data_IF_984885359924
#
_entry.id   IF_984885359924
#
_cell.length_a   1.000
_cell.length_b   1.000
_cell.length_c   1.000
_cell.angle_alpha   90.00
_cell.angle_beta   90.00
_cell.angle_gamma   90.00
#
_symmetry.space_group_name_H-M   'P 1'
#
loop_
_entity.id
_entity.type
_entity.pdbx_description
1 polymer ?
#
# COMPACT_ATOMS: atom_id res chain seq x y z
N UNK A 1 -40.21 36.48 45.83
CA UNK A 1 -40.70 35.48 45.29
C UNK A 1 -39.82 35.80 44.02
N UNK A 2 -38.56 35.74 43.31
CA UNK A 2 -37.91 35.29 42.03
C UNK A 2 -37.02 34.12 41.86
N UNK A 3 -37.32 33.50 40.77
CA UNK A 3 -36.10 32.06 40.54
C UNK A 3 -35.11 32.57 39.92
N UNK A 4 -34.52 31.27 40.27
CA UNK A 4 -33.04 31.11 39.69
C UNK A 4 -33.10 30.63 37.69
N UNK A 5 -32.87 31.32 36.69
CA UNK A 5 -32.47 30.13 35.53
C UNK A 5 -30.93 30.45 35.29
N UNK A 6 -30.34 29.51 35.46
CA UNK A 6 -29.13 29.13 35.18
C UNK A 6 -29.18 28.45 33.75
N UNK A 7 -28.72 29.37 32.87
CA UNK A 7 -28.51 29.02 31.33
C UNK A 7 -27.19 28.16 31.16
N UNK A 8 -27.67 26.92 30.64
CA UNK A 8 -26.12 26.12 30.31
C UNK A 8 -25.91 26.09 28.39
N UNK A 9 -25.44 26.81 28.05
CA UNK A 9 -24.79 27.30 26.72
C UNK A 9 -24.21 26.32 26.73
N UNK A 10 -24.35 24.52 25.78
CA UNK A 10 -23.09 24.02 25.14
C UNK A 10 -22.63 24.55 23.84
N UNK A 11 -21.36 25.08 23.40
CA UNK A 11 -21.25 25.13 22.22
C UNK A 11 -20.47 24.06 21.85
N UNK A 12 -21.47 23.94 20.44
CA UNK A 12 -20.85 23.12 19.39
C UNK A 12 -20.28 23.58 19.17
N UNK A 13 -19.13 23.07 18.95
CA UNK A 13 -17.53 23.46 18.02
C UNK A 13 -17.83 22.61 16.33
N UNK A 14 -18.61 22.68 15.45
CA UNK A 14 -18.37 21.74 13.97
C UNK A 14 -17.15 22.62 13.52
N UNK A 15 -16.27 21.36 13.38
CA UNK A 15 -14.47 22.33 12.58
C UNK A 15 -15.39 21.31 11.20
N UNK A 16 -15.91 21.88 10.28
CA UNK A 16 -15.44 22.01 9.23
C UNK A 16 -14.11 22.06 8.47
N UNK A 17 -13.10 21.09 8.26
CA UNK A 17 -12.05 20.77 7.26
C UNK A 17 -12.56 20.91 6.06
N UNK A 18 -12.48 22.17 5.48
CA UNK A 18 -12.79 21.94 3.67
C UNK A 18 -11.13 21.95 3.60
N UNK A 19 -10.76 21.20 2.71
CA UNK A 19 -9.50 20.73 2.58
C UNK A 19 -10.09 21.69 0.60
N UNK A 20 -9.21 22.42 1.06
CA UNK A 20 -9.29 23.57 -0.32
C UNK A 20 -8.34 22.51 -1.16
N UNK A 21 -8.39 22.15 -2.54
CA UNK A 21 -7.83 21.52 -3.41
C UNK A 21 -7.20 22.62 -3.78
N UNK A 22 -6.26 23.56 -3.73
CA UNK A 22 -5.07 24.14 -4.53
C UNK A 22 -4.80 23.05 -5.79
N UNK A 23 -5.40 23.69 -7.04
CA UNK A 23 -4.61 23.61 -8.04
C UNK A 23 -3.19 23.53 -8.15
N UNK A 24 -2.48 22.60 -7.48
CA UNK A 24 -0.66 22.82 -8.70
C UNK A 24 -0.51 22.96 -10.32
N UNK A 25 -0.80 23.90 -11.15
CA UNK A 25 -0.04 23.85 -12.45
C UNK A 25 1.47 22.90 -12.43
N UNK A 26 1.68 21.94 -12.94
CA UNK A 26 3.14 21.04 -13.08
C UNK A 26 3.44 21.90 -14.41
N UNK A 27 4.88 22.75 -13.99
CA UNK A 27 5.46 23.58 -14.86
C UNK A 27 5.86 22.10 -15.76
N UNK A 28 6.10 22.44 -16.84
CA UNK A 28 6.85 21.54 -17.95
C UNK A 28 8.29 21.41 -17.62
N UNK A 29 8.52 20.10 -17.35
CA UNK A 29 10.15 19.51 -17.48
C UNK A 29 10.96 19.52 -15.85
N UNK A 30 11.17 18.39 -15.24
CA UNK A 30 12.35 18.05 -14.45
C UNK A 30 12.41 16.30 -15.10
N UNK A 31 13.45 16.10 -15.58
CA UNK A 31 13.54 14.53 -16.24
C UNK A 31 13.88 13.79 -14.90
N UNK A 32 13.39 13.11 -14.34
CA UNK A 32 12.94 12.02 -13.25
C UNK A 32 12.07 10.58 -14.42
N UNK A 33 11.69 10.64 -15.21
CA UNK A 33 11.24 9.61 -16.22
C UNK A 33 11.95 8.55 -16.41
N UNK A 34 12.30 7.33 -15.66
CA UNK A 34 12.81 6.68 -16.40
C UNK A 34 11.98 6.02 -17.66
N UNK A 35 12.17 6.07 -18.52
CA UNK A 35 11.63 4.84 -20.08
C UNK A 35 10.13 5.21 -20.37
N UNK A 36 9.43 6.44 -19.84
CA UNK A 36 7.92 6.52 -20.25
C UNK A 36 6.86 5.64 -19.67
N UNK A 37 7.39 4.56 -18.79
CA UNK A 37 6.73 3.58 -18.02
C UNK A 37 5.60 3.68 -16.68
N UNK A 38 5.73 4.93 -16.33
CA UNK A 38 5.18 4.75 -15.06
C UNK A 38 3.56 5.54 -15.49
N UNK A 39 2.79 4.82 -15.65
CA UNK A 39 1.55 5.56 -15.25
C UNK A 39 1.11 6.49 -13.62
N UNK A 40 1.51 7.17 -13.54
CA UNK A 40 0.79 8.76 -12.48
C UNK A 40 -0.31 8.14 -13.00
N UNK A 41 -1.51 7.84 -11.85
CA UNK A 41 -2.75 8.10 -12.43
C UNK A 41 -3.31 9.54 -13.10
N UNK A 42 -4.06 9.24 -13.88
CA UNK A 42 -4.37 10.27 -15.00
C UNK A 42 -4.72 11.50 -14.47
N UNK A 43 -4.77 11.96 -12.68
CA UNK A 43 -4.96 12.66 -11.61
C UNK A 43 -3.74 12.74 -10.54
N UNK A 44 -2.95 12.18 -10.88
CA UNK A 44 -1.90 12.92 -10.55
C UNK A 44 -1.78 12.21 -8.72
N UNK A 45 -2.54 11.27 -8.19
CA UNK A 45 -1.79 10.79 -7.20
C UNK A 45 -0.88 9.76 -6.97
N UNK A 46 0.28 9.89 -6.81
CA UNK A 46 1.05 8.84 -6.75
C UNK A 46 1.21 7.89 -5.48
N UNK A 47 0.61 6.34 -6.93
CA UNK A 47 0.01 5.47 -5.95
C UNK A 47 1.55 4.74 -6.13
N UNK A 48 2.44 4.90 -6.49
CA UNK A 48 3.58 4.21 -5.79
C UNK A 48 4.53 5.03 -6.08
N UNK A 49 5.63 5.53 -5.72
CA UNK A 49 7.01 5.92 -5.18
C UNK A 49 7.97 5.07 -6.11
N UNK A 50 8.27 6.20 -7.16
CA UNK A 50 9.65 5.02 -8.36
C UNK A 50 10.64 4.42 -7.28
N UNK A 51 11.36 5.28 -6.41
CA UNK A 51 12.20 5.08 -5.94
C UNK A 51 12.09 4.40 -4.24
N UNK A 52 11.07 4.02 -3.75
CA UNK A 52 10.89 3.10 -2.98
C UNK A 52 9.46 1.75 -2.99
N UNK A 53 9.29 1.64 -4.86
CA UNK A 53 8.62 0.81 -4.80
C UNK A 53 8.87 -0.29 -5.69
N UNK A 54 8.09 -1.78 -5.73
CA UNK A 54 8.19 -2.90 -6.23
C UNK A 54 6.83 -2.97 -6.90
N UNK A 55 7.10 -3.24 -8.67
CA UNK A 55 5.98 -3.04 -9.17
C UNK A 55 6.00 -4.33 -9.86
N UNK A 56 4.53 -4.88 -10.14
CA UNK A 56 4.64 -6.49 -10.80
C UNK A 56 5.06 -6.21 -12.11
N UNK A 57 5.43 -5.18 -12.83
CA UNK A 57 6.29 -4.95 -13.89
C UNK A 57 7.52 -5.54 -13.75
N UNK A 58 8.21 -5.65 -12.50
CA UNK A 58 9.25 -5.84 -12.86
C UNK A 58 9.70 -7.19 -12.45
N UNK A 59 9.01 -7.98 -11.94
CA UNK A 59 8.94 -9.27 -11.97
C UNK A 59 9.47 -9.92 -13.03
N UNK A 60 10.52 -11.08 -13.78
CA UNK A 60 10.85 -11.80 -14.35
C UNK A 60 9.38 -13.00 -14.22
N UNK A 61 9.29 -13.73 -15.56
CA UNK A 61 8.04 -14.38 -15.93
C UNK A 61 9.04 -15.79 -15.51
N UNK A 62 8.23 -16.80 -14.85
CA UNK A 62 8.89 -18.16 -14.42
C UNK A 62 9.66 -18.29 -13.75
N UNK A 63 10.14 -17.57 -13.15
CA UNK A 63 10.69 -17.76 -11.61
C UNK A 63 9.63 -17.83 -10.62
N UNK A 64 10.09 -18.67 -9.57
CA UNK A 64 9.33 -19.41 -8.37
C UNK A 64 9.91 -18.18 -7.20
N UNK A 65 10.93 -17.76 -7.25
CA UNK A 65 11.70 -16.45 -6.40
C UNK A 65 12.61 -15.65 -6.91
N UNK A 66 12.43 -14.07 -6.48
CA UNK A 66 12.89 -13.09 -6.68
C UNK A 66 13.27 -12.26 -5.71
N UNK A 67 14.44 -11.90 -5.47
CA UNK A 67 14.89 -10.60 -4.47
C UNK A 67 15.35 -9.21 -5.43
N UNK A 68 14.74 -8.58 -4.97
CA UNK A 68 14.81 -6.66 -5.12
C UNK A 68 15.97 -6.55 -4.29
N UNK A 69 17.27 -6.35 -4.51
CA UNK A 69 17.87 -5.82 -3.83
C UNK A 69 18.17 -4.46 -3.51
N UNK A 70 18.22 -4.34 -2.70
CA UNK A 70 18.28 -2.67 -1.86
C UNK A 70 16.71 -2.28 -2.33
N UNK A 71 15.99 -2.71 -1.91
CA UNK A 71 14.52 -2.25 -2.53
C UNK A 71 14.28 -0.74 -1.43
N UNK A 72 14.54 -0.79 -0.65
CA UNK A 72 14.88 0.58 0.05
C UNK A 72 16.22 0.37 0.73
N UNK A 73 17.20 1.70 1.13
CA UNK A 73 18.04 1.33 2.03
C UNK A 73 17.93 0.28 2.72
N UNK A 74 19.59 -0.74 2.53
CA UNK A 74 20.13 -1.19 3.02
C UNK A 74 18.62 -2.52 3.59
N UNK A 75 17.50 -2.69 3.21
CA UNK A 75 16.72 -3.66 3.04
C UNK A 75 16.64 -4.06 1.61
N UNK A 76 16.64 -5.68 1.54
CA UNK A 76 16.14 -5.74 0.40
C UNK A 76 14.76 -7.04 0.72
N UNK A 77 13.51 -6.99 -0.44
CA UNK A 77 12.52 -7.86 -0.60
C UNK A 77 12.99 -8.87 -1.03
N UNK A 78 12.70 -10.38 -0.53
CA UNK A 78 12.78 -11.63 -1.18
C UNK A 78 10.91 -11.96 -1.67
N UNK A 79 10.50 -12.01 -2.46
CA UNK A 79 8.90 -12.71 -3.13
C UNK A 79 9.18 -13.95 -3.67
N UNK A 80 8.48 -14.63 -3.30
CA UNK A 80 7.98 -16.41 -3.44
C UNK A 80 6.69 -16.67 -4.22
N UNK A 81 6.46 -17.62 -5.23
CA UNK A 81 5.40 -17.80 -5.59
C UNK A 81 4.95 -18.72 -5.17
N UNK A 82 4.18 -19.43 -4.72
CA UNK A 82 3.38 -20.46 -4.25
C UNK A 82 2.37 -20.93 -5.28
N UNK A 83 2.07 -21.92 -5.64
CA UNK A 83 1.23 -22.74 -6.76
C UNK A 83 1.75 -22.52 -7.76
N UNK A 84 2.48 -22.01 -8.25
CA UNK A 84 3.33 -21.90 -9.47
C UNK A 84 4.62 -20.94 -9.60
N UNK A 85 4.74 -20.33 -11.00
CA UNK A 85 5.71 -19.41 -11.12
C UNK A 85 5.06 -18.30 -11.25
N UNK A 86 6.00 -16.71 -11.01
CA UNK A 86 5.86 -15.32 -11.21
C UNK A 86 4.76 -15.48 -12.73
N UNK A 87 3.86 -14.62 -12.63
CA UNK A 87 3.15 -15.05 -14.22
C UNK A 87 2.92 -13.33 -13.86
N UNK A 88 3.02 -12.23 -15.07
CA UNK A 88 2.73 -10.87 -14.92
C UNK A 88 1.55 -11.23 -15.81
N UNK A 89 0.31 -10.08 -15.64
CA UNK A 89 -1.09 -10.02 -16.24
C UNK A 89 -0.87 -8.23 -16.65
N UNK A 90 -1.76 -8.00 -18.19
CA UNK A 90 -1.60 -6.49 -18.30
C UNK A 90 -3.09 -6.34 -18.65
N UNK A 91 -3.80 -5.40 -17.90
CA UNK A 91 -5.48 -4.70 -18.46
C UNK A 91 -5.17 -3.75 -18.49
N UNK A 92 -6.22 -3.07 -19.47
CA UNK A 92 -6.21 -1.51 -19.02
C UNK A 92 -5.20 -0.76 -19.18
N UNK A 93 -3.77 -1.13 -19.60
CA UNK A 93 -2.48 -0.49 -19.48
C UNK A 93 -2.05 -0.62 -18.21
N UNK A 94 -2.56 -1.38 -17.36
CA UNK A 94 -1.67 -1.82 -15.90
C UNK A 94 -1.39 -3.25 -15.93
N UNK A 95 -0.03 -3.45 -15.59
CA UNK A 95 1.00 -4.78 -15.01
C UNK A 95 0.80 -5.07 -13.94
N UNK A 96 0.08 -6.20 -13.74
CA UNK A 96 0.46 -6.58 -12.45
C UNK A 96 1.48 -8.23 -12.15
N UNK A 97 2.00 -8.51 -11.52
CA UNK A 97 1.98 -9.91 -11.69
C UNK A 97 1.23 -10.55 -10.39
N UNK A 98 0.76 -11.77 -10.75
CA UNK A 98 0.25 -13.18 -10.26
C UNK A 98 1.06 -14.26 -10.01
N UNK A 99 0.29 -15.35 -10.34
CA UNK A 99 1.05 -16.83 -9.96
C UNK A 99 0.48 -17.53 -11.50
N UNK A 100 1.45 -18.35 -12.26
CA UNK A 100 1.06 -18.84 -13.26
C UNK A 100 0.60 -20.13 -12.77
N UNK A 101 -0.20 -21.13 -11.97
CA UNK A 101 -0.74 -22.29 -11.86
C UNK A 101 -1.85 -22.66 -12.67
N UNK A 102 -2.94 -21.24 -11.73
CA UNK A 102 -4.34 -21.57 -12.50
C UNK A 102 -5.01 -20.57 -13.22
N UNK A 103 -5.46 -19.64 -13.07
CA UNK A 103 -5.99 -18.10 -13.66
C UNK A 103 -4.17 -17.53 -14.05
N UNK A 104 -4.16 -17.91 -15.44
CA UNK A 104 -3.03 -17.35 -16.07
C UNK A 104 -2.51 -15.79 -15.20
N UNK A 105 -1.47 -15.44 -14.43
CA UNK A 105 -0.85 -13.89 -13.99
C UNK A 105 -2.07 -13.64 -12.97
N UNK A 106 -2.68 -13.98 -12.38
CA UNK A 106 -3.55 -13.68 -11.08
C UNK A 106 -2.73 -14.32 -10.07
N UNK A 107 -3.46 -14.62 -8.41
CA UNK A 107 -3.47 -15.18 -7.44
C UNK A 107 -5.03 -15.78 -7.60
N UNK A 108 -4.66 -16.89 -7.20
CA UNK A 108 -6.06 -17.70 -7.52
C UNK A 108 -5.97 -18.27 -6.11
N UNK A 109 -7.07 -19.03 -5.34
CA UNK A 109 -7.08 -19.90 -4.55
C UNK A 109 -5.89 -21.51 -4.18
N UNK A 110 -5.62 -21.34 -3.54
CA UNK A 110 -3.85 -21.82 -3.52
C UNK A 110 -3.01 -21.70 -4.16
N UNK A 111 -2.88 -20.93 -4.46
CA UNK A 111 -1.88 -19.65 -5.00
C UNK A 111 -1.72 -18.47 -3.99
N UNK A 112 -0.54 -18.03 -3.65
CA UNK A 112 0.02 -16.66 -3.28
C UNK A 112 1.24 -16.46 -3.50
N UNK A 113 1.75 -15.12 -3.10
CA UNK A 113 2.85 -14.42 -3.26
C UNK A 113 3.13 -14.10 -1.70
N UNK A 114 4.36 -14.96 -1.21
CA UNK A 114 5.05 -14.47 0.19
C UNK A 114 5.98 -13.66 0.06
N UNK A 115 6.21 -13.17 0.65
CA UNK A 115 7.43 -11.59 0.94
C UNK A 115 7.86 -11.27 1.79
N UNK A 116 8.93 -11.67 2.26
CA UNK A 116 10.32 -11.24 3.18
C UNK A 116 10.95 -10.15 3.41
N UNK A 117 11.16 -9.54 4.21
CA UNK A 117 12.61 -8.47 4.41
C UNK A 117 13.84 -8.75 5.27
N UNK A 118 14.54 -8.43 4.93
CA UNK A 118 16.11 -8.49 5.34
C UNK A 118 16.31 -7.42 6.73
N UNK A 119 14.93 -6.59 6.76
CA UNK A 119 14.62 -5.46 8.16
C UNK A 119 13.05 -5.29 7.93
N UNK A 120 12.71 -4.88 9.01
CA UNK A 120 11.24 -4.98 9.35
C UNK A 120 11.04 -3.11 8.94
N UNK A 121 10.06 -3.31 7.95
CA UNK A 121 9.48 -1.81 7.28
C UNK A 121 8.37 -1.41 7.51
N UNK A 122 8.38 0.25 7.30
CA UNK A 122 6.81 0.66 7.19
C UNK A 122 6.41 0.50 5.53
N UNK A 123 5.24 -0.72 5.13
CA UNK A 123 4.85 -0.17 3.89
C UNK A 123 3.68 1.04 4.14
N UNK A 124 4.06 1.87 3.20
CA UNK A 124 3.38 2.91 2.82
C UNK A 124 2.39 2.78 1.79
N UNK A 125 2.25 1.93 0.90
CA UNK A 125 1.43 1.61 -0.05
C UNK A 125 1.51 0.03 -0.55
N UNK A 126 -0.21 -0.48 -0.91
CA UNK A 126 0.00 -1.56 -1.45
C UNK A 126 -1.08 -1.63 -2.52
N UNK A 127 -0.76 -1.68 -4.37
CA UNK A 127 -1.62 -1.57 -4.90
C UNK A 127 -2.32 -2.93 -5.70
N UNK A 128 -3.41 -3.31 -5.45
CA UNK A 128 -4.01 -4.35 -6.55
C UNK A 128 -4.84 -3.89 -7.50
N UNK A 129 -4.66 -5.19 -8.21
CA UNK A 129 -5.45 -4.71 -9.43
C UNK A 129 -6.21 -6.52 -9.68
N UNK A 130 -7.03 -6.13 -10.90
CA UNK A 130 -8.12 -7.03 -11.57
C UNK A 130 -8.87 -7.45 -9.86
N UNK A 131 -9.79 -6.75 -8.98
CA UNK A 131 -10.64 -7.13 -8.14
C UNK A 131 -12.21 -6.07 -8.52
N UNK A 132 -12.88 -7.29 -9.25
CA UNK A 132 -14.11 -6.48 -9.86
C UNK A 132 -15.06 -6.72 -8.68
N UNK A 133 -16.24 -5.63 -8.87
CA UNK A 133 -17.52 -6.28 -8.01
C UNK A 133 -18.48 -6.41 -8.81
N UNK A 134 -18.87 -7.11 -10.05
CA UNK A 134 -20.05 -7.29 -10.59
C UNK A 134 -20.52 -8.58 -11.62
N UNK A 135 -21.65 -8.35 -11.92
CA UNK A 135 -22.10 -9.27 -13.44
C UNK A 135 -20.58 -9.44 -14.48
N UNK A 136 -19.78 -8.49 -14.55
CA UNK A 136 -18.88 -8.18 -16.20
C UNK A 136 -18.25 -9.47 -16.37
N UNK A 137 -17.89 -10.38 -14.69
CA UNK A 137 -17.04 -11.70 -14.76
C UNK A 137 -17.94 -12.46 -14.47
N UNK A 138 -18.78 -11.99 -13.86
CA UNK A 138 -19.52 -13.15 -12.71
C UNK A 138 -19.19 -13.09 -11.64
N UNK A 139 -18.87 -12.40 -11.31
CA UNK A 139 -17.43 -12.32 -9.68
C UNK A 139 -17.82 -11.06 -9.11
N UNK A 140 -18.55 -11.62 -7.96
CA UNK A 140 -19.37 -10.32 -7.16
C UNK A 140 -18.91 -10.25 -5.82
N UNK A 141 -18.05 -9.10 -5.96
CA UNK A 141 -17.56 -8.60 -4.33
C UNK A 141 -16.19 -9.40 -4.03
N UNK A 142 -15.54 -9.47 -5.16
CA UNK A 142 -13.81 -9.97 -5.63
C UNK A 142 -12.85 -9.62 -4.02
N UNK A 143 -12.56 -10.47 -3.18
CA UNK A 143 -12.01 -10.21 -2.28
C UNK A 143 -10.22 -10.40 -2.30
N UNK A 144 -9.16 -9.78 -2.19
CA UNK A 144 -8.04 -9.95 -1.71
C UNK A 144 -7.84 -10.09 -0.22
N UNK A 145 -6.56 -11.19 0.12
CA UNK A 145 -6.19 -11.24 1.77
C UNK A 145 -4.78 -11.05 1.38
N UNK A 146 -4.57 -10.07 2.47
CA UNK A 146 -3.21 -9.81 3.29
C UNK A 146 -2.77 -10.38 4.22
N UNK A 147 -2.16 -11.01 4.49
CA UNK A 147 -1.33 -11.78 6.44
C UNK A 147 -0.18 -10.90 6.23
N UNK A 148 0.03 -9.61 7.17
CA UNK A 148 0.99 -8.91 7.79
C UNK A 148 1.79 -9.81 9.36
N UNK A 149 2.66 -10.33 8.91
CA UNK A 149 4.01 -10.86 10.45
C UNK A 149 4.25 -9.04 10.54
N UNK A 150 4.26 -8.97 11.31
CA UNK A 150 4.95 -7.48 12.25
C UNK A 150 5.99 -7.38 13.60
N UNK A 151 6.90 -6.74 13.82
CA UNK A 151 8.19 -6.58 14.27
C UNK A 151 8.01 -7.49 15.33
N UNK A 152 7.11 -7.49 15.94
CA UNK A 152 6.74 -8.82 17.31
C UNK A 152 6.56 -9.93 17.44
N UNK A 153 6.46 -10.24 15.67
CA UNK A 153 6.10 -12.12 15.72
C UNK A 153 4.09 -11.98 14.94
N UNK A 154 3.51 -11.13 15.86
CA UNK A 154 2.16 -11.86 15.79
C UNK A 154 1.80 -11.26 14.19
N UNK A 155 0.71 -11.87 13.69
CA UNK A 155 0.57 -11.85 12.42
C UNK A 155 -1.00 -11.60 12.75
N UNK A 156 -1.47 -10.71 11.53
CA UNK A 156 -2.83 -10.08 11.21
C UNK A 156 -2.98 -10.70 9.89
N UNK A 157 -4.44 -10.64 9.80
CA UNK A 157 -5.37 -10.99 8.16
C UNK A 157 -6.21 -9.55 8.04
N UNK A 158 -5.70 -9.15 6.90
CA UNK A 158 -6.49 -7.99 6.14
C UNK A 158 -6.90 -8.22 4.89
N UNK A 159 -8.21 -7.69 4.62
CA UNK A 159 -8.83 -7.77 3.19
C UNK A 159 -9.35 -6.43 2.91
N UNK A 160 -9.09 -6.92 1.40
CA UNK A 160 -9.71 -5.70 0.36
C UNK A 160 -10.95 -6.77 -0.46
N UNK A 161 -11.73 -5.58 -0.37
CA UNK A 161 -13.33 -6.47 -0.96
C UNK A 161 -13.94 -4.82 -1.74
N UNK A 162 -13.71 -5.29 -3.19
CA UNK A 162 -14.28 -4.43 -3.65
C UNK A 162 -15.90 -4.64 -3.87
N UNK A 163 -16.97 -3.15 -3.40
CA UNK A 163 -17.69 -3.14 -3.31
C UNK A 163 -18.65 -2.03 -4.20
N UNK A 164 -18.07 -1.77 -5.10
CA UNK A 164 -19.05 -0.99 -6.74
C UNK A 164 -17.86 -0.97 -7.58
N UNK A 165 -18.29 -0.06 -8.52
CA UNK A 165 -17.51 0.29 -9.75
C UNK A 165 -16.24 1.32 -8.90
N UNK A 166 -16.64 1.61 -8.43
CA UNK A 166 -15.60 2.75 -7.78
C UNK A 166 -15.41 3.11 -6.32
N UNK A 167 -15.79 1.81 -5.69
CA UNK A 167 -15.80 1.55 -4.32
C UNK A 167 -15.38 0.04 -3.46
N UNK A 168 -14.26 0.26 -2.78
CA UNK A 168 -13.93 -1.02 -1.83
C UNK A 168 -13.69 -0.39 -0.38
N UNK A 169 -13.91 -1.85 0.22
CA UNK A 169 -13.66 -1.60 1.69
C UNK A 169 -12.26 -2.23 2.02
N UNK A 170 -11.11 -1.38 2.97
CA UNK A 170 -10.09 -2.54 3.88
C UNK A 170 -10.04 -2.32 5.75
N UNK A 171 -10.05 -3.46 5.78
CA UNK A 171 -10.47 -3.58 7.36
C UNK A 171 -9.34 -3.52 8.05
N UNK A 172 -8.09 -2.96 7.92
CA UNK A 172 -6.95 -2.72 8.30
C UNK A 172 -6.83 -1.07 8.27
N UNK A 173 -6.20 -0.17 9.35
CA UNK A 173 -6.16 1.02 9.67
C UNK A 173 -5.92 2.25 8.42
N UNK A 174 -5.82 1.94 7.04
CA UNK A 174 -5.44 2.30 5.90
C UNK A 174 -6.67 3.20 5.46
N UNK A 175 -5.85 3.34 4.44
CA UNK A 175 -7.53 4.11 3.43
C UNK A 175 -7.34 3.48 2.10
N UNK A 176 -8.37 3.32 1.53
CA UNK A 176 -8.83 2.86 -0.16
C UNK A 176 -8.91 4.16 -0.77
N UNK A 177 -8.24 3.69 -2.03
CA UNK A 177 -8.77 4.64 -3.44
C UNK A 177 -9.12 3.90 -4.32
N UNK A 178 -9.75 4.12 -5.99
CA UNK A 178 -9.90 4.06 -6.79
C UNK A 178 -8.97 4.33 -7.68
N UNK A 179 -8.04 3.99 -8.52
CA UNK A 179 -7.06 4.32 -9.59
C UNK A 179 -7.60 4.15 -10.86
N UNK A 180 -8.79 2.92 -11.04
CA UNK A 180 -9.41 1.94 -12.25
C UNK A 180 -10.58 1.53 -11.83
N UNK A 181 -11.68 1.72 -12.63
CA UNK A 181 -12.66 1.56 -12.07
C UNK A 181 -12.98 0.16 -12.19
N UNK A 182 -13.84 -0.76 -11.52
CA UNK A 182 -14.35 -2.08 -12.03
C UNK A 182 -15.41 -2.75 -12.64
N UNK A 183 -14.96 -1.92 -13.94
CA UNK A 183 -15.97 -2.40 -14.59
C UNK A 183 -14.84 -3.04 -15.95
N UNK A 184 -15.81 -4.02 -17.36
CA UNK A 184 -15.52 -4.55 -17.60
C UNK A 184 -14.61 -4.26 -18.61
N UNK A 185 -13.32 -4.55 -19.10
CA UNK A 185 -12.07 -4.46 -19.53
C UNK A 185 -11.18 -3.69 -19.08
N UNK A 186 -11.58 -2.78 -17.83
CA UNK A 186 -10.46 -1.85 -17.06
C UNK A 186 -9.81 -2.39 -15.81
N UNK A 187 -8.80 -1.96 -15.30
CA UNK A 187 -7.81 -2.21 -14.37
C UNK A 187 -8.86 -2.99 -13.25
N UNK A 188 -9.60 -2.42 -12.56
CA UNK A 188 -10.01 -2.66 -11.34
C UNK A 188 -8.96 -2.48 -10.58
N UNK A 189 -8.30 -0.97 -10.30
CA UNK A 189 -7.79 -0.89 -9.56
C UNK A 189 -7.62 -0.32 -8.15
N UNK A 190 -6.55 -0.59 -6.79
CA UNK A 190 -7.28 -0.29 -5.81
C UNK A 190 -5.52 -0.10 -5.09
N UNK A 191 -5.56 0.95 -4.28
CA UNK A 191 -4.68 1.77 -3.80
C UNK A 191 -4.92 1.98 -2.30
N UNK A 192 -3.64 1.34 -1.48
CA UNK A 192 -4.46 0.97 0.39
C UNK A 192 -3.31 1.65 0.59
N UNK A 193 -3.27 2.90 0.86
CA UNK A 193 -2.35 3.95 1.78
C UNK A 193 -2.51 3.76 2.98
N UNK A 194 -1.07 3.57 3.78
CA UNK A 194 -0.78 3.26 5.13
C UNK A 194 -1.23 2.16 5.23
N UNK A 195 -1.72 0.63 4.94
CA UNK A 195 -2.40 -0.63 5.16
C UNK A 195 -2.01 -0.96 6.63
N UNK A 196 -0.96 -0.85 6.92
CA UNK A 196 -0.68 -1.19 8.44
C UNK A 196 -0.60 0.08 9.98
N UNK A 197 -0.72 1.22 9.56
CA UNK A 197 -0.84 2.39 10.27
C UNK A 197 1.24 1.98 10.35
N UNK A 198 1.09 3.03 11.61
CA UNK A 198 2.54 2.60 12.52
C UNK A 198 3.52 1.22 12.97
N UNK A 199 2.21 0.42 12.55
CA UNK A 199 3.11 -1.30 12.50
C UNK A 199 3.81 -1.58 11.55
N UNK A 200 5.12 -2.09 12.04
CA UNK A 200 6.48 -2.51 11.21
C UNK A 200 6.39 -4.40 10.53
N UNK A 201 6.48 -4.10 9.60
CA UNK A 201 6.12 -5.29 8.86
C UNK A 201 7.16 -6.19 8.73
N UNK A 202 7.52 -7.40 9.03
CA UNK A 202 8.59 -8.20 8.70
C UNK A 202 8.56 -9.17 7.47
N UNK A 203 7.07 -9.19 7.17
CA UNK A 203 6.98 -10.38 5.86
C UNK A 203 5.29 -10.70 5.74
N UNK A 204 4.73 -10.09 4.73
CA UNK A 204 3.83 -10.33 4.04
C UNK A 204 3.33 -11.93 3.03
N UNK A 205 1.87 -12.09 3.02
CA UNK A 205 1.40 -13.18 2.03
C UNK A 205 0.12 -12.63 1.43
N UNK A 206 0.16 -12.68 0.21
CA UNK A 206 -0.78 -11.82 -0.75
C UNK A 206 -1.26 -13.29 -0.97
N UNK A 207 -2.81 -13.87 -0.55
CA UNK A 207 -3.45 -14.70 -0.73
C UNK A 207 -4.89 -14.48 -1.34
N UNK A 208 -5.37 -15.88 -2.27
CA UNK A 208 -6.78 -15.77 -2.61
C UNK A 208 -7.72 -16.47 -1.71
N UNK A 209 -9.05 -15.92 -1.31
CA UNK A 209 -9.51 -16.43 -0.33
C UNK A 209 -11.41 -17.06 -0.56
N UNK A 210 -11.75 -18.25 -0.37
CA UNK A 210 -12.68 -18.74 -0.87
C UNK A 210 -13.91 -18.34 0.17
N UNK A 211 -15.09 -18.18 -0.33
CA UNK A 211 -16.00 -18.17 0.42
C UNK A 211 -16.55 -16.89 0.81
N UNK A 212 -15.34 -15.40 0.69
CA UNK A 212 -16.07 -14.13 1.00
C UNK A 212 -16.29 -13.45 -0.10
N UNK A 213 -17.35 -13.65 -0.51
CA UNK A 213 -18.22 -12.67 -1.57
C UNK A 213 -19.98 -12.22 -1.24
N UNK A 214 -20.66 -10.99 -1.17
CA UNK A 214 -21.48 -10.70 -1.00
C UNK A 214 -22.69 -11.47 -1.23
N UNK A 215 -22.71 -12.19 -2.36
CA UNK A 215 -23.88 -13.18 -2.51
C UNK A 215 -23.67 -14.15 -3.96
N UNK A 216 -24.16 -15.47 -3.97
CA UNK A 216 -23.97 -16.33 -4.82
C UNK A 216 -22.77 -17.49 -3.61
N UNK A 217 -22.40 -18.03 -4.98
CA UNK A 217 -21.91 -19.49 -4.38
C UNK A 217 -20.54 -19.64 -3.93
N UNK A 218 -20.09 -18.20 -4.02
CA UNK A 218 -18.65 -17.77 -3.35
C UNK A 218 -17.55 -18.35 -3.70
N UNK A 219 -17.38 -19.49 -4.92
CA UNK A 219 -16.19 -20.19 -5.29
C UNK A 219 -15.33 -20.28 -5.63
N UNK A 220 -14.90 -18.43 -6.30
CA UNK A 220 -13.56 -17.78 -6.82
C UNK A 220 -13.65 -16.50 -7.20
N UNK A 221 -14.16 -15.72 -6.28
CA UNK A 221 -14.11 -14.37 -5.86
C UNK A 221 -12.65 -13.91 -5.37
N UNK A 222 -11.95 -14.18 -5.87
CA UNK A 222 -10.77 -14.10 -5.61
C UNK A 222 -9.06 -14.16 -6.45
N UNK A 223 -9.82 -13.40 -7.92
CA UNK A 223 -8.05 -13.85 -8.84
C UNK A 223 -7.58 -12.09 -9.31
N UNK A 224 -6.74 -11.89 -8.43
CA UNK A 224 -6.10 -10.42 -8.28
C UNK A 224 -4.69 -10.39 -8.77
N UNK A 225 -3.95 -9.19 -9.28
CA UNK A 225 -2.78 -8.91 -9.22
C UNK A 225 -1.98 -8.21 -8.59
N UNK A 226 -0.83 -8.55 -7.80
CA UNK A 226 -0.10 -7.25 -7.15
C UNK A 226 0.57 -6.55 -7.88
N UNK A 227 -0.57 -5.23 -7.69
CA UNK A 227 0.77 -4.04 -8.98
C UNK A 227 1.60 -3.44 -8.80
N UNK A 228 1.38 -3.18 -7.20
CA UNK A 228 3.09 -2.29 -6.44
C UNK A 228 2.64 -2.65 -4.78
N UNK A 229 4.05 -2.36 -4.51
CA UNK A 229 4.21 -2.35 -3.15
C UNK A 229 5.33 -0.89 -2.75
N UNK A 230 4.89 -0.22 -1.45
CA UNK A 230 5.93 1.06 -1.60
C UNK A 230 5.77 0.62 0.33
N UNK A 231 7.33 1.13 0.26
CA UNK A 231 7.77 0.88 1.43
C UNK A 231 8.62 2.29 1.79
N UNK A 232 8.79 2.83 3.43
CA UNK A 232 9.76 3.38 3.88
C UNK A 232 10.56 2.95 4.65
N UNK A 233 12.32 2.95 4.45
CA UNK A 233 13.69 3.01 5.43
C UNK A 233 12.62 3.17 7.10
N UNK A 234 12.84 2.75 8.40
CA UNK A 234 13.15 3.25 9.57
C UNK A 234 14.03 5.17 9.29
N UNK A 235 13.22 5.83 9.57
CA UNK A 235 13.36 7.22 9.50
C UNK A 235 14.53 7.73 10.59
N UNK A 236 16.12 7.45 9.75
CA UNK A 236 16.98 7.73 9.57
C UNK A 236 17.04 9.03 10.59
N UNK A 237 16.15 9.75 11.04
CA UNK A 237 15.67 10.63 11.73
C UNK A 237 16.00 10.46 13.37
N UNK A 238 16.06 9.19 14.19
CA UNK A 238 16.30 9.35 15.16
C UNK A 238 17.69 9.25 15.52
N UNK A 239 18.48 8.58 14.33
CA UNK A 239 20.00 8.60 14.15
C UNK A 239 20.65 10.22 13.75
N UNK A 240 19.92 11.02 13.16
CA UNK A 240 20.34 12.53 13.15
C UNK A 240 19.76 13.21 13.95
N UNK A 241 18.53 12.99 14.73
CA UNK A 241 18.24 13.34 15.65
C UNK A 241 19.30 13.22 17.24
N UNK A 242 19.66 11.94 17.03
CA UNK A 242 20.72 12.02 18.63
C UNK A 242 21.88 12.41 17.63
N UNK A 243 22.09 12.42 16.82
CA UNK A 243 23.48 13.15 16.12
C UNK A 243 23.46 14.83 16.28
N UNK A 244 22.41 15.19 15.91
CA UNK A 244 22.33 16.75 16.07
C UNK A 244 22.31 16.81 17.14
N UNK A 245 21.31 16.55 18.37
CA UNK A 245 21.72 16.78 19.92
C UNK A 245 23.31 16.08 20.51
N UNK A 246 23.96 15.17 20.36
CA UNK A 246 25.41 14.88 20.12
C UNK A 246 26.25 16.46 19.86
N UNK A 247 26.28 17.14 18.41
CA UNK A 247 26.88 17.80 17.89
C UNK A 247 26.36 18.89 18.89
N UNK A 248 25.22 19.99 18.90
CA UNK A 248 24.55 20.61 19.84
C UNK A 248 25.16 20.75 21.15
N UNK A 249 25.17 19.22 22.17
CA UNK A 249 26.05 18.95 23.48
C UNK A 249 27.51 19.40 23.28
N UNK A 250 28.35 18.71 22.33
CA UNK A 250 29.69 18.47 22.22
C UNK A 250 29.99 20.54 22.19
N UNK A 251 29.26 21.19 21.31
CA UNK A 251 29.44 22.39 20.72
C UNK A 251 29.08 23.37 22.03
N UNK A 252 27.59 23.15 22.65
CA UNK A 252 27.60 23.78 24.31
C UNK A 252 28.92 23.52 25.02
N UNK A 253 29.00 22.76 25.38
CA UNK A 253 30.74 21.92 26.21
C UNK A 253 32.04 22.86 25.74
N UNK A 254 32.50 22.98 24.60
CA UNK A 254 33.30 23.33 24.01
C UNK A 254 32.84 24.89 24.69
N UNK A 255 32.40 25.82 24.87
CA UNK A 255 31.87 26.92 24.80
C UNK A 255 32.16 27.29 26.62
N UNK A 256 31.39 26.03 27.21
CA UNK A 256 31.81 26.20 28.89
C UNK A 256 33.34 26.93 28.97
N UNK A 257 34.36 25.74 28.14
CA UNK A 257 35.48 25.77 28.75
C UNK A 257 35.94 27.03 28.46
N UNK A 258 35.49 27.48 27.48
CA UNK A 258 36.57 28.87 27.14
C UNK A 258 35.90 29.87 27.87
N UNK A 259 35.10 29.84 28.80
CA UNK A 259 34.54 30.86 29.68
C UNK A 259 35.00 30.75 31.30
N UNK A 260 36.12 30.02 31.27
CA UNK A 260 36.53 29.56 32.57
C UNK A 260 37.80 29.98 32.30
N UNK A 261 38.62 30.31 31.63
CA UNK A 261 39.93 30.64 31.31
C UNK A 261 39.87 32.24 31.08
#
# INVERSE_FOLDING_TARGET
MNKIKIGLLIGLAAFSLNASATSFKYGKGDNHDRDGKYSTSKDGCAVCDPDNSIFGSDFKEGKSTQTFKNFIPDTDATFTAVGGNFQKKTQDGYTGVGVSGKTSGEIDIGERIDVSFTKNILITNITLGLLFDGPEYGDVNETAKITATFLDGTQSDFFLTATGLTTATWTGPGTVSNISEASYGEGALWAIANPFGDKRVSALSFTAVTGLCGSGKCNNQSDYVLHCISAVPEPSTYAMMMAGIAAVGFSARRKAKKTQA
#
